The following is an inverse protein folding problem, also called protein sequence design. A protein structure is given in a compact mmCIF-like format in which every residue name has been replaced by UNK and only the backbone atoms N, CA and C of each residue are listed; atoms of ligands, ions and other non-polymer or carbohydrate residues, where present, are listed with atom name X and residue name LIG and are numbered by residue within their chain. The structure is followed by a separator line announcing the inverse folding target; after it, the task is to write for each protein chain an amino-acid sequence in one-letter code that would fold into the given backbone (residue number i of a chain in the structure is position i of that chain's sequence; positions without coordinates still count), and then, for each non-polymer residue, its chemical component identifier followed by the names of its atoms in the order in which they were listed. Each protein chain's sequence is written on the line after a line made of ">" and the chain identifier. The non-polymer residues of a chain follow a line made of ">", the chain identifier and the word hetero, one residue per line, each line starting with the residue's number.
data_IF_930410877440
#
_entry.id   IF_930410877440
#
_cell.length_a   1.000
_cell.length_b   1.000
_cell.length_c   1.000
_cell.angle_alpha   90.00
_cell.angle_beta   90.00
_cell.angle_gamma   90.00
#
_symmetry.space_group_name_H-M   'P 1'
#
loop_
_entity.id
_entity.type
_entity.pdbx_description
1 polymer ?
#
# COMPACT_ATOMS: atom_id res chain seq x y z
N UNK A 1 0.81 8.97 -11.60
CA UNK A 1 1.13 8.69 -10.10
C UNK A 1 -0.13 9.89 -9.83
N UNK A 2 -1.05 9.39 -8.58
CA UNK A 2 -2.01 10.01 -8.27
C UNK A 2 -1.33 10.21 -7.22
N UNK A 3 -1.78 11.52 -6.16
CA UNK A 3 -1.32 11.65 -4.77
C UNK A 3 -2.83 11.99 -4.02
N UNK A 4 -3.34 11.64 -3.28
CA UNK A 4 -4.31 12.42 -2.58
C UNK A 4 -3.98 12.27 -0.99
N UNK A 5 -4.57 13.04 -0.09
CA UNK A 5 -4.94 13.50 1.15
C UNK A 5 -5.71 12.68 2.32
N UNK A 6 -6.01 11.87 3.08
CA UNK A 6 -6.66 11.50 3.05
C UNK A 6 -6.78 10.87 4.95
N UNK A 7 -7.63 11.85 5.61
CA UNK A 7 -8.68 12.06 6.86
C UNK A 7 -8.88 10.70 7.28
N UNK A 8 -8.20 9.94 8.65
CA UNK A 8 -9.25 8.88 9.16
C UNK A 8 -9.07 8.85 10.81
N UNK A 9 -10.05 9.43 11.36
CA UNK A 9 -10.09 9.72 12.95
C UNK A 9 -9.83 10.98 12.57
N UNK A 10 -8.87 10.69 13.74
CA UNK A 10 -7.57 12.04 14.15
C UNK A 10 -6.62 11.65 13.41
N UNK A 11 -6.31 11.48 12.14
CA UNK A 11 -5.01 11.52 11.43
C UNK A 11 -5.17 11.48 10.34
N UNK A 12 -4.24 12.32 9.89
CA UNK A 12 -3.98 12.49 8.39
C UNK A 12 -3.18 11.65 7.53
N UNK A 13 -3.40 11.36 6.83
CA UNK A 13 -2.20 10.13 5.91
C UNK A 13 -1.99 11.10 4.50
N UNK A 14 -1.06 11.01 3.51
CA UNK A 14 -0.38 11.41 2.49
C UNK A 14 -0.47 10.20 1.90
N UNK A 15 -1.06 9.52 0.30
CA UNK A 15 -1.82 8.70 -0.13
C UNK A 15 -1.00 9.04 -1.38
N UNK A 16 -0.07 8.16 -1.89
CA UNK A 16 0.98 7.98 -3.73
C UNK A 16 0.68 6.99 -4.19
N UNK A 17 -0.34 6.87 -4.82
CA UNK A 17 -0.19 5.50 -6.18
C UNK A 17 0.31 5.74 -7.43
N UNK A 18 0.89 4.93 -7.56
CA UNK A 18 0.95 4.40 -9.17
C UNK A 18 0.97 3.37 -9.88
N UNK A 19 -0.42 3.57 -10.68
CA UNK A 19 -0.90 2.47 -11.51
C UNK A 19 0.00 2.42 -13.04
N UNK A 20 0.28 1.79 -13.77
CA UNK A 20 0.95 1.92 -14.98
C UNK A 20 -0.69 1.82 -16.00
N UNK A 21 -0.12 2.71 -17.30
CA UNK A 21 -1.37 2.67 -17.97
C UNK A 21 -1.85 1.31 -18.57
N UNK A 22 -0.90 0.50 -18.53
CA UNK A 22 -1.09 -1.24 -18.96
C UNK A 22 -0.65 -2.04 -17.67
N UNK A 23 -1.82 -2.22 -17.08
CA UNK A 23 -1.38 -3.47 -15.76
C UNK A 23 -0.97 -4.94 -16.71
N UNK A 24 0.26 -5.80 -16.56
CA UNK A 24 0.06 -6.69 -16.84
C UNK A 24 1.10 -7.45 -15.59
N UNK A 25 0.63 -8.95 -15.70
CA UNK A 25 1.57 -9.50 -14.74
C UNK A 25 2.76 -9.52 -13.85
N UNK A 26 3.30 -8.07 -15.29
CA UNK A 26 5.08 -7.97 -14.43
C UNK A 26 4.95 -6.62 -14.13
N UNK A 27 3.60 -5.72 -14.29
CA UNK A 27 3.61 -4.65 -14.23
C UNK A 27 3.35 -3.97 -12.76
N UNK A 28 4.24 -3.61 -11.83
CA UNK A 28 3.79 -3.37 -10.33
C UNK A 28 2.68 -2.04 -9.92
N UNK A 29 2.55 -2.26 -8.87
CA UNK A 29 1.55 -0.98 -8.63
C UNK A 29 2.21 -0.53 -7.52
N UNK A 30 2.53 0.26 -7.12
CA UNK A 30 3.31 0.82 -6.31
C UNK A 30 2.49 2.08 -5.48
N UNK A 31 2.84 2.17 -4.09
CA UNK A 31 1.27 2.32 -2.80
C UNK A 31 2.95 2.89 -2.03
N UNK A 32 2.23 4.64 -2.15
CA UNK A 32 3.39 5.06 -0.71
C UNK A 32 2.22 5.76 0.18
N UNK A 33 1.94 4.80 1.58
CA UNK A 33 1.56 5.60 2.50
C UNK A 33 1.86 6.36 3.65
N UNK A 34 1.42 7.47 4.26
CA UNK A 34 2.21 8.10 5.26
C UNK A 34 1.42 8.70 6.23
N UNK A 35 1.43 8.87 7.34
CA UNK A 35 1.40 9.38 8.37
C UNK A 35 2.08 10.77 8.31
N UNK A 36 1.05 11.96 8.08
CA UNK A 36 1.71 13.56 7.79
C UNK A 36 2.54 13.44 9.03
N UNK A 37 3.51 14.04 8.86
CA UNK A 37 4.47 14.94 9.43
C UNK A 37 5.67 13.66 9.95
N UNK A 38 5.07 12.16 9.88
CA UNK A 38 6.36 11.29 10.04
C UNK A 38 7.67 11.32 9.03
N UNK A 39 8.89 11.81 9.20
CA UNK A 39 9.81 12.19 8.59
C UNK A 39 11.03 10.84 7.83
N UNK A 40 10.78 9.70 8.24
CA UNK A 40 11.38 8.78 7.82
C UNK A 40 10.40 7.47 6.89
N UNK A 41 10.82 7.13 6.21
CA UNK A 41 10.78 5.28 5.70
C UNK A 41 10.56 4.54 6.32
N UNK A 42 9.03 3.97 6.41
CA UNK A 42 8.53 2.92 7.31
C UNK A 42 9.24 1.90 6.56
N UNK A 43 8.24 0.85 6.81
CA UNK A 43 8.24 -0.80 6.51
C UNK A 43 7.74 -0.59 4.71
N UNK A 44 8.71 -0.88 4.05
CA UNK A 44 8.60 -1.27 2.73
C UNK A 44 8.42 -2.49 1.99
N UNK A 45 7.67 -3.26 1.70
CA UNK A 45 7.42 -4.65 1.27
C UNK A 45 6.91 -5.21 -0.31
N UNK A 46 7.76 -5.71 -0.70
CA UNK A 46 7.13 -5.96 -1.98
C UNK A 46 6.98 -6.91 -2.11
N UNK A 47 5.27 -7.42 -2.49
CA UNK A 47 4.79 -8.79 -2.54
C UNK A 47 4.64 -9.17 -4.22
N UNK A 48 4.83 -10.76 -4.41
CA UNK A 48 3.89 -10.75 -5.78
C UNK A 48 2.97 -12.12 -6.00
N UNK A 49 2.09 -12.49 -6.29
CA UNK A 49 1.01 -13.70 -6.63
C UNK A 49 0.87 -14.30 -7.86
N UNK A 50 0.58 -15.57 -7.91
CA UNK A 50 0.40 -16.19 -8.70
C UNK A 50 -1.30 -16.86 -8.19
N UNK A 51 -2.48 -16.64 -8.91
CA UNK A 51 -3.44 -17.24 -8.60
C UNK A 51 -3.51 -16.69 -7.33
N UNK A 52 -4.55 -17.98 -6.09
CA UNK A 52 -4.24 -17.24 -4.63
C UNK A 52 -3.17 -17.20 -4.18
N UNK A 53 -2.20 -17.77 -4.37
CA UNK A 53 -0.85 -18.01 -3.50
C UNK A 53 -0.13 -16.26 -3.72
N UNK A 54 0.62 -15.73 -2.35
CA UNK A 54 0.86 -14.65 -2.56
C UNK A 54 2.59 -14.43 -1.69
N UNK A 55 3.50 -14.11 -1.70
CA UNK A 55 4.60 -14.10 -1.69
C UNK A 55 5.10 -12.75 -1.37
N UNK A 56 5.19 -12.45 0.00
CA UNK A 56 5.94 -11.35 0.45
C UNK A 56 7.39 -11.06 0.64
N UNK A 57 8.21 -9.79 0.65
CA UNK A 57 9.42 -9.84 1.05
C UNK A 57 9.66 -8.43 1.39
N UNK A 58 9.93 -8.42 2.85
CA UNK A 58 11.15 -6.93 3.59
C UNK A 58 11.88 -6.61 2.09
N UNK A 59 11.71 -5.21 2.55
CA UNK A 59 12.71 -4.54 1.39
C UNK A 59 13.08 -3.51 2.46
N UNK A 60 12.65 -3.07 2.85
CA UNK A 60 13.13 -2.28 4.18
C UNK A 60 12.22 -2.25 5.71
N UNK A 61 13.23 -2.84 6.46
CA UNK A 61 12.02 -2.65 7.55
C UNK A 61 11.52 -1.82 8.38
N UNK A 62 10.73 -1.61 8.77
CA UNK A 62 10.33 0.03 9.76
C UNK A 62 10.57 -0.45 11.01
N UNK A 63 10.52 0.40 12.33
CA UNK A 63 10.03 0.89 13.48
C UNK A 63 9.52 -0.21 14.39
N UNK A 64 8.40 -0.40 13.41
CA UNK A 64 7.04 -0.93 14.27
C UNK A 64 6.37 -1.64 13.26
N UNK A 65 6.47 -2.95 13.93
CA UNK A 65 6.10 -4.79 12.96
C UNK A 65 4.65 -4.83 12.49
N UNK A 66 3.87 -3.92 13.92
CA UNK A 66 2.37 -3.90 13.35
C UNK A 66 1.90 -3.22 12.14
N UNK A 67 2.72 -1.89 11.74
CA UNK A 67 2.84 -1.37 10.12
C UNK A 67 3.53 -2.38 9.38
N UNK A 68 4.49 -2.96 9.63
CA UNK A 68 4.76 -4.00 8.80
C UNK A 68 4.27 -4.96 8.23
N UNK A 69 3.38 -5.83 9.04
CA UNK A 69 2.26 -6.54 9.16
C UNK A 69 1.17 -6.32 8.43
N UNK A 70 0.38 -4.86 8.60
CA UNK A 70 -0.82 -4.22 7.81
C UNK A 70 0.29 -4.36 6.42
N UNK A 71 1.47 -3.10 5.94
CA UNK A 71 2.07 -3.08 4.71
C UNK A 71 2.32 -4.41 3.96
N UNK A 72 2.32 -5.63 4.73
CA UNK A 72 2.25 -7.09 4.13
C UNK A 72 1.26 -7.42 3.46
N UNK A 73 0.02 -6.89 4.39
CA UNK A 73 -1.39 -7.44 4.50
C UNK A 73 -1.75 -6.78 3.08
N UNK A 74 -1.74 -5.47 2.73
CA UNK A 74 -2.12 -4.76 1.78
C UNK A 74 -0.97 -5.16 0.41
N UNK A 75 -0.53 -5.30 0.71
CA UNK A 75 0.49 -6.10 -0.47
C UNK A 75 -0.28 -7.00 -1.41
N UNK A 76 -0.62 -8.27 -0.28
CA UNK A 76 -1.44 -9.67 -0.76
C UNK A 76 -2.61 -8.86 -1.08
N UNK A 77 -3.29 -8.25 -0.65
CA UNK A 77 -4.41 -7.85 -1.32
C UNK A 77 -4.62 -7.23 -2.52
N UNK A 78 -3.26 -6.28 -3.32
CA UNK A 78 -3.72 -5.36 -4.14
C UNK A 78 -3.10 -6.79 -5.42
N UNK A 79 -1.96 -7.69 -5.21
CA UNK A 79 -1.29 -8.53 -5.82
C UNK A 79 -2.36 -9.42 -5.98
N UNK A 80 -3.40 -9.88 -4.95
CA UNK A 80 -4.43 -10.89 -5.44
C UNK A 80 -5.53 -10.23 -6.16
N UNK A 81 -6.06 -8.84 -6.14
CA UNK A 81 -6.70 -8.39 -7.26
C UNK A 81 -6.64 -7.84 -8.53
N UNK A 82 -5.00 -7.64 -8.40
CA UNK A 82 -4.85 -7.00 -9.79
C UNK A 82 -4.29 -8.32 -10.93
N UNK A 83 -3.68 -9.10 -10.09
CA UNK A 83 -2.92 -10.15 -10.55
C UNK A 83 -1.48 -9.36 -11.05
N UNK A 84 -0.92 -8.82 -10.34
CA UNK A 84 0.09 -8.07 -10.79
C UNK A 84 1.35 -7.84 -9.18
N UNK A 85 2.45 -7.85 -9.41
CA UNK A 85 3.04 -7.55 -7.93
C UNK A 85 2.70 -5.98 -7.57
N UNK A 86 3.37 -5.93 -6.25
CA UNK A 86 2.88 -4.96 -5.41
C UNK A 86 3.95 -4.23 -4.82
N UNK A 87 4.78 -2.95 -4.57
CA UNK A 87 5.28 -2.36 -3.37
C UNK A 87 4.49 -1.73 -2.58
N UNK A 88 4.26 -1.59 -1.58
CA UNK A 88 3.67 -1.37 -0.64
C UNK A 88 4.77 -0.35 0.54
N UNK A 89 4.75 1.19 0.77
CA UNK A 89 5.66 1.79 2.01
C UNK A 89 4.62 2.24 2.75
N UNK A 90 4.19 1.62 3.86
CA UNK A 90 3.91 2.49 4.71
C UNK A 90 4.70 2.68 6.17
N UNK A 91 4.86 4.38 6.84
CA UNK A 91 5.09 4.99 7.21
C UNK A 91 4.24 5.55 8.54
N UNK A 92 4.70 5.53 9.45
CA UNK A 92 4.21 6.54 10.71
C UNK A 92 3.37 4.77 11.34
N UNK A 93 2.39 5.95 12.58
CA UNK A 93 1.59 5.11 13.31
C UNK A 93 0.05 4.62 12.45
N UNK A 94 -0.10 3.49 12.75
CA UNK A 94 -1.48 2.78 11.94
C UNK A 94 -2.25 2.07 12.85
N UNK A 95 -3.63 2.29 13.27
CA UNK A 95 -4.38 1.47 13.73
C UNK A 95 -5.01 0.52 12.92
N UNK A 96 -5.38 -0.68 14.03
CA UNK A 96 -6.20 -1.25 12.78
C UNK A 96 -7.78 -0.87 12.57
N UNK A 97 -8.07 0.25 13.02
CA UNK A 97 -9.46 0.29 12.77
C UNK A 97 -9.34 1.31 11.36
N UNK A 98 -8.44 2.61 11.38
CA UNK A 98 -7.84 3.13 10.14
C UNK A 98 -7.34 2.67 9.24
N UNK A 99 -6.26 1.18 9.14
CA UNK A 99 -6.00 0.86 8.11
C UNK A 99 -7.35 0.28 7.37
N UNK A 100 -8.65 -0.20 7.79
CA UNK A 100 -9.59 -0.95 7.08
C UNK A 100 -10.09 0.32 6.27
N UNK A 101 -10.43 1.22 6.66
CA UNK A 101 -10.35 2.49 6.00
C UNK A 101 -9.75 3.13 4.66
N UNK A 102 -8.30 3.29 5.34
CA UNK A 102 -7.14 3.44 4.79
C UNK A 102 -7.27 2.66 2.97
N UNK A 103 -7.12 1.20 3.42
CA UNK A 103 -7.25 0.45 2.26
C UNK A 103 -8.04 0.22 1.53
N UNK A 104 -8.86 0.78 1.77
CA UNK A 104 -10.39 1.11 0.71
C UNK A 104 -10.44 2.30 0.14
N UNK A 105 -9.79 3.18 0.53
CA UNK A 105 -9.26 4.31 -0.42
C UNK A 105 -7.70 4.18 -1.17
N UNK A 106 -7.17 3.41 -0.61
CA UNK A 106 -5.79 2.75 -1.62
C UNK A 106 -6.53 1.88 -2.77
N UNK A 107 -7.35 1.11 -2.35
CA UNK A 107 -8.15 0.37 -3.90
C UNK A 107 -8.78 1.43 -4.47
N UNK A 108 -9.74 2.47 -4.25
CA UNK A 108 -10.22 2.95 -4.88
C UNK A 108 -9.59 4.45 -5.40
N UNK A 109 -8.51 4.60 -5.63
CA UNK A 109 -7.12 5.19 -6.16
C UNK A 109 -6.72 4.63 -7.50
N UNK A 110 -6.94 2.89 -7.01
CA UNK A 110 -5.80 2.17 -7.84
C UNK A 110 -7.18 1.64 -8.78
N UNK A 111 -8.33 2.21 -8.51
CA UNK A 111 -9.04 1.80 -9.33
C UNK A 111 -9.13 3.30 -10.64
N UNK A 112 -9.15 4.55 -10.31
CA UNK A 112 -8.98 5.54 -10.40
C UNK A 112 -7.57 5.87 -11.67
N UNK A 113 -6.44 5.18 -11.08
CA UNK A 113 -5.27 4.90 -11.79
C UNK A 113 -5.20 4.41 -13.13
N UNK A 114 -6.23 3.50 -13.12
CA UNK A 114 -6.23 2.44 -14.39
C UNK A 114 -7.03 3.12 -15.92
N UNK A 115 -8.15 4.79 -15.27
CA UNK A 115 -8.61 5.37 -16.01
C UNK A 115 -7.82 6.15 -16.62
#
# INVERSE_FOLDING_TARGET
>A
MQTSSISVGNNDYDLVVHVAAQLTSKTPILIYLTQHGHGSIGSYIYTIGKGSDTYSSVLQQGEDAGVQDLAVNLGRVISRKYSCPSYVCMSGYFSPFEYSELSREVLKECETGKA
#
